data_IF_477840513723
#
_entry.id   IF_477840513723
#
_cell.length_a   1.000
_cell.length_b   1.000
_cell.length_c   1.000
_cell.angle_alpha   90.00
_cell.angle_beta   90.00
_cell.angle_gamma   90.00
#
_symmetry.space_group_name_H-M   'P 1'
#
loop_
_entity.id
_entity.type
_entity.pdbx_description
1 polymer ?
#
# COMPACT_ATOMS: atom_id res chain seq x y z
N UNK A 1 -8.49 24.11 -9.32
CA UNK A 1 -10.10 23.38 -9.40
C UNK A 1 -11.19 23.49 -9.33
N UNK A 2 -12.06 22.90 -10.22
CA UNK A 2 -13.41 23.29 -9.94
C UNK A 2 -13.99 23.01 -8.68
N UNK A 3 -14.38 23.93 -7.78
CA UNK A 3 -15.25 23.71 -6.40
C UNK A 3 -16.24 23.00 -6.92
N UNK A 4 -16.41 21.85 -6.52
CA UNK A 4 -18.23 21.41 -6.08
C UNK A 4 -18.81 20.87 -4.60
N UNK A 5 -20.15 20.55 -4.85
CA UNK A 5 -20.03 20.52 -3.52
C UNK A 5 -20.48 19.19 -3.03
N UNK A 6 -20.44 17.72 -4.07
CA UNK A 6 -20.83 16.78 -4.44
C UNK A 6 -19.64 15.78 -5.44
N UNK A 7 -20.12 14.64 -5.54
CA UNK A 7 -19.47 13.94 -7.05
C UNK A 7 -20.23 14.17 -7.99
N UNK A 8 -21.13 14.95 -7.67
CA UNK A 8 -22.24 15.19 -9.12
C UNK A 8 -21.82 16.33 -9.32
N UNK A 9 -21.50 17.25 -9.46
CA UNK A 9 -20.45 18.18 -9.70
C UNK A 9 -18.67 18.18 -10.32
N UNK A 10 -18.64 16.85 -9.97
CA UNK A 10 -17.17 16.85 -11.42
C UNK A 10 -17.60 16.96 -13.06
N UNK A 11 -16.64 17.50 -13.40
CA UNK A 11 -16.38 17.71 -14.45
C UNK A 11 -15.82 17.31 -15.28
N UNK A 12 -15.70 16.13 -16.18
CA UNK A 12 -15.01 15.49 -17.10
C UNK A 12 -13.73 16.47 -17.48
N UNK A 13 -12.28 16.82 -17.48
CA UNK A 13 -11.65 17.31 -18.19
C UNK A 13 -10.95 16.63 -19.35
N UNK A 14 -11.35 15.28 -19.26
CA UNK A 14 -10.59 14.64 -20.57
C UNK A 14 -10.25 13.41 -20.24
N UNK A 15 -10.98 12.70 -21.64
CA UNK A 15 -10.72 11.45 -21.86
C UNK A 15 -10.05 10.77 -22.61
N UNK A 16 -9.42 9.52 -22.58
CA UNK A 16 -8.76 9.01 -23.23
C UNK A 16 -8.73 7.47 -23.49
N UNK A 17 -8.36 7.00 -24.63
CA UNK A 17 -8.69 5.51 -25.02
C UNK A 17 -10.39 5.21 -24.88
N UNK A 18 -10.87 4.08 -25.38
CA UNK A 18 -12.15 3.64 -25.23
C UNK A 18 -12.26 2.26 -24.16
N UNK A 19 -12.72 1.81 -23.33
CA UNK A 19 -13.12 1.02 -22.71
C UNK A 19 -13.36 -0.24 -24.27
N UNK A 20 -13.07 -1.08 -23.57
CA UNK A 20 -12.65 -2.66 -23.99
C UNK A 20 -14.37 -2.97 -23.66
N UNK A 21 -15.33 -3.49 -24.83
CA UNK A 21 -16.35 -3.91 -24.74
C UNK A 21 -16.25 -5.69 -25.07
N UNK A 22 -17.31 -6.69 -24.26
CA UNK A 22 -16.61 -7.64 -24.16
C UNK A 22 -18.38 -8.34 -24.71
N UNK A 23 -18.12 -9.64 -25.23
CA UNK A 23 -19.55 -10.28 -25.97
C UNK A 23 -19.71 -11.37 -24.77
N UNK A 24 -19.59 -11.08 -23.38
CA UNK A 24 -20.01 -12.46 -22.16
C UNK A 24 -19.61 -11.26 -21.11
N UNK A 25 -20.53 -11.67 -20.46
CA UNK A 25 -20.97 -11.44 -18.87
C UNK A 25 -20.18 -11.01 -18.12
N UNK A 26 -19.07 -10.37 -17.83
CA UNK A 26 -17.99 -9.57 -17.48
C UNK A 26 -18.45 -10.25 -15.79
N UNK A 27 -17.10 -10.67 -14.79
CA UNK A 27 -16.73 -11.11 -13.70
C UNK A 27 -16.32 -9.45 -12.96
N UNK A 28 -16.31 -9.47 -11.77
CA UNK A 28 -15.39 -8.82 -10.87
C UNK A 28 -14.13 -9.94 -10.55
N UNK A 29 -13.26 -8.89 -9.75
CA UNK A 29 -12.24 -9.99 -9.81
C UNK A 29 -12.01 -11.10 -7.65
N UNK A 30 -13.33 -10.46 -7.62
CA UNK A 30 -14.04 -11.36 -6.13
C UNK A 30 -14.60 -12.11 -6.84
N UNK A 31 -15.29 -12.10 -7.63
CA UNK A 31 -16.38 -13.27 -7.94
C UNK A 31 -15.14 -14.48 -8.77
N UNK A 32 -14.61 -14.12 -9.79
CA UNK A 32 -13.31 -14.84 -10.12
C UNK A 32 -12.45 -15.48 -9.14
N UNK A 33 -12.36 -14.97 -8.15
CA UNK A 33 -11.32 -15.30 -6.96
C UNK A 33 -11.72 -16.32 -5.97
N UNK A 34 -13.75 -16.15 -5.78
CA UNK A 34 -14.36 -17.05 -4.74
C UNK A 34 -14.68 -18.30 -5.54
N UNK A 35 -14.76 -17.94 -6.95
CA UNK A 35 -15.23 -19.22 -7.95
C UNK A 35 -14.24 -20.22 -7.45
N UNK A 36 -13.04 -19.99 -7.66
CA UNK A 36 -12.13 -21.22 -7.72
C UNK A 36 -11.37 -21.31 -5.90
N UNK A 37 -12.20 -20.77 -5.41
CA UNK A 37 -11.47 -20.95 -3.81
C UNK A 37 -10.45 -20.62 -3.59
N UNK A 38 -9.83 -19.70 -4.35
CA UNK A 38 -8.45 -18.84 -4.18
C UNK A 38 -8.31 -17.42 -3.81
N UNK A 39 -9.62 -16.74 -3.50
CA UNK A 39 -9.88 -15.40 -2.47
C UNK A 39 -10.73 -16.26 -1.89
N UNK A 40 -10.66 -15.84 -0.60
CA UNK A 40 -11.77 -16.49 0.71
C UNK A 40 -11.50 -15.33 1.89
N UNK A 41 -12.41 -14.57 1.97
CA UNK A 41 -12.81 -13.44 2.86
C UNK A 41 -13.89 -13.87 3.66
N UNK A 42 -14.25 -15.10 3.85
CA UNK A 42 -14.80 -15.89 5.22
C UNK A 42 -13.66 -16.07 6.40
N UNK A 43 -12.89 -16.67 5.52
CA UNK A 43 -11.50 -17.84 6.19
C UNK A 43 -10.63 -15.85 6.93
N UNK A 44 -10.42 -15.42 6.08
CA UNK A 44 -9.91 -14.13 6.31
C UNK A 44 -10.39 -13.25 7.73
N UNK A 45 -12.13 -13.24 7.80
CA UNK A 45 -12.56 -12.34 8.50
C UNK A 45 -12.40 -13.06 9.88
N UNK A 46 -12.54 -14.72 9.78
CA UNK A 46 -12.72 -15.43 10.69
C UNK A 46 -11.29 -15.47 11.65
N UNK A 47 -9.85 -14.94 10.63
CA UNK A 47 -8.78 -14.53 11.43
C UNK A 47 -8.20 -12.77 11.91
N UNK A 48 -8.82 -12.51 11.27
CA UNK A 48 -8.43 -10.92 11.14
C UNK A 48 -10.03 -10.23 11.40
N UNK A 49 -10.90 -10.06 11.31
CA UNK A 49 -11.79 -9.33 10.98
C UNK A 49 -11.92 -9.01 9.89
N UNK A 50 -13.39 -8.25 8.88
CA UNK A 50 -13.82 -7.63 8.20
C UNK A 50 -12.65 -6.72 7.64
N UNK A 51 -12.56 -6.80 6.04
CA UNK A 51 -11.61 -5.91 5.07
C UNK A 51 -10.35 -6.32 5.03
N UNK A 52 -9.98 -7.99 5.59
CA UNK A 52 -8.73 -8.61 5.10
C UNK A 52 -9.38 -9.91 4.30
N UNK A 53 -8.06 -10.51 3.37
CA UNK A 53 -7.90 -11.09 2.18
C UNK A 53 -7.59 -12.23 2.59
N UNK A 54 -7.55 -13.57 2.72
CA UNK A 54 -6.79 -14.79 2.27
C UNK A 54 -6.70 -14.76 0.97
N UNK A 55 -5.31 -14.81 0.65
CA UNK A 55 -4.86 -15.62 -1.12
C UNK A 55 -4.41 -16.90 -0.78
N UNK A 56 -4.79 -18.16 -1.98
CA UNK A 56 -4.47 -19.52 -1.68
C UNK A 56 -4.08 -19.58 -3.34
N UNK A 57 -3.26 -20.81 -2.98
CA UNK A 57 -2.87 -21.66 -4.35
C UNK A 57 -2.43 -20.46 -5.13
N UNK A 58 -3.23 -20.40 -7.07
CA UNK A 58 -2.19 -19.81 -7.76
C UNK A 58 -2.69 -18.09 -7.78
N UNK A 59 -3.61 -18.05 -6.97
CA UNK A 59 -3.63 -16.49 -6.95
C UNK A 59 -2.74 -15.48 -5.88
N UNK A 60 -2.58 -16.53 -4.80
CA UNK A 60 -1.03 -16.28 -3.87
C UNK A 60 0.62 -16.08 -4.89
N UNK A 61 0.68 -17.08 -5.52
CA UNK A 61 1.72 -16.87 -6.43
C UNK A 61 2.31 -16.27 -6.95
N UNK A 62 0.61 -15.51 -7.78
CA UNK A 62 0.37 -14.53 -8.81
C UNK A 62 1.00 -13.08 -7.82
N UNK A 63 0.22 -12.76 -6.92
CA UNK A 63 0.55 -11.64 -5.82
C UNK A 63 2.09 -12.05 -5.43
N UNK A 64 2.62 -12.72 -5.06
CA UNK A 64 4.16 -12.79 -4.58
C UNK A 64 4.73 -12.80 -5.92
N UNK A 65 4.76 -13.31 -7.77
CA UNK A 65 5.22 -13.18 -9.12
C UNK A 65 4.99 -11.76 -8.93
N UNK A 66 4.15 -10.95 -9.11
CA UNK A 66 3.73 -9.13 -9.26
C UNK A 66 5.10 -8.37 -7.98
N UNK A 67 4.85 -8.70 -7.08
CA UNK A 67 5.61 -8.13 -5.74
C UNK A 67 7.25 -8.19 -6.35
N UNK A 68 7.35 -9.56 -6.94
CA UNK A 68 8.90 -9.76 -6.96
C UNK A 68 9.02 -8.54 -8.80
N UNK A 69 8.27 -8.99 -9.53
CA UNK A 69 8.12 -8.48 -10.57
C UNK A 69 8.60 -6.73 -10.30
N UNK A 70 7.69 -6.09 -10.02
CA UNK A 70 7.14 -4.87 -9.77
C UNK A 70 9.10 -4.31 -8.97
N UNK A 71 9.43 -5.14 -7.64
CA UNK A 71 10.56 -4.78 -7.53
C UNK A 71 11.97 -5.02 -8.24
N UNK A 72 11.81 -5.92 -9.16
CA UNK A 72 13.17 -6.17 -9.94
C UNK A 72 13.16 -5.24 -11.27
N UNK A 73 11.39 -4.74 -11.44
CA UNK A 73 11.75 -3.50 -12.58
C UNK A 73 12.20 -2.05 -12.03
N UNK A 74 11.48 -1.59 -10.88
CA UNK A 74 12.45 -0.34 -10.43
C UNK A 74 13.83 -0.20 -9.85
N UNK A 75 14.22 -1.32 -9.74
CA UNK A 75 15.77 -1.40 -9.07
C UNK A 75 16.58 -1.94 -10.29
N UNK A 76 16.03 -3.04 -11.39
CA UNK A 76 16.94 -2.96 -12.47
C UNK A 76 16.67 -1.88 -13.63
N UNK A 77 15.62 -1.42 -13.91
CA UNK A 77 15.83 -0.38 -14.94
C UNK A 77 15.46 1.29 -14.51
N UNK A 78 15.06 1.32 -13.59
CA UNK A 78 14.51 3.22 -12.72
C UNK A 78 16.14 3.74 -11.58
N UNK A 79 16.68 2.64 -11.58
CA UNK A 79 17.50 3.03 -10.44
C UNK A 79 17.08 3.41 -9.33
N UNK A 80 15.94 2.75 -8.73
CA UNK A 80 15.64 2.60 -7.64
C UNK A 80 16.82 1.69 -6.52
N UNK A 81 17.05 1.87 -5.16
CA UNK A 81 17.19 1.07 -4.09
C UNK A 81 16.63 0.19 -3.45
N UNK A 82 16.47 -0.67 -3.21
CA UNK A 82 15.61 -2.36 -2.51
C UNK A 82 15.89 -1.37 -1.15
N UNK A 83 15.27 -1.41 -0.19
CA UNK A 83 14.74 -1.15 1.02
C UNK A 83 13.98 -2.52 1.61
N UNK A 84 14.88 -2.98 2.59
CA UNK A 84 13.88 -3.62 3.36
C UNK A 84 13.67 -3.15 4.76
N UNK A 85 12.88 -2.78 5.36
CA UNK A 85 12.16 -1.76 6.42
C UNK A 85 11.08 -2.61 7.41
N UNK A 86 11.60 -2.16 8.67
CA UNK A 86 10.50 -1.83 10.07
C UNK A 86 9.37 -2.19 9.44
N UNK A 87 8.40 -2.97 9.75
CA UNK A 87 7.03 -2.72 9.87
C UNK A 87 6.01 -2.19 10.89
N UNK A 88 6.84 -2.22 11.92
CA UNK A 88 6.65 -1.56 13.51
C UNK A 88 7.51 -0.40 13.66
N UNK A 89 6.78 0.94 13.87
CA UNK A 89 7.59 1.95 14.02
C UNK A 89 7.01 3.18 15.11
N UNK A 90 7.49 4.03 15.93
CA UNK A 90 7.53 4.86 17.08
C UNK A 90 7.00 5.99 16.07
N UNK A 91 6.01 6.85 17.39
CA UNK A 91 5.24 7.99 16.52
C UNK A 91 5.85 9.03 15.90
N UNK A 92 7.28 9.68 16.13
CA UNK A 92 7.42 10.46 14.99
C UNK A 92 7.74 9.98 14.16
N UNK A 93 7.75 8.67 13.48
CA UNK A 93 8.02 8.41 12.49
C UNK A 93 6.53 8.57 11.37
N UNK A 94 5.17 8.20 12.31
CA UNK A 94 4.02 8.52 11.31
C UNK A 94 3.48 9.92 11.39
N UNK A 95 4.11 10.98 12.21
CA UNK A 95 3.93 12.12 12.63
C UNK A 95 4.70 12.61 11.29
N UNK A 96 6.36 12.38 11.15
CA UNK A 96 6.93 12.59 10.14
C UNK A 96 6.37 12.63 8.71
N UNK A 97 5.61 11.96 8.55
CA UNK A 97 4.49 11.58 7.12
C UNK A 97 3.27 11.65 7.19
N UNK A 98 2.76 12.70 8.28
CA UNK A 98 1.06 13.17 8.58
C UNK A 98 0.24 12.09 9.02
N UNK A 99 0.58 10.95 9.23
CA UNK A 99 -0.28 9.97 9.76
C UNK A 99 -0.82 10.34 11.09
N UNK A 100 -0.32 10.84 11.57
CA UNK A 100 -0.39 11.43 13.28
C UNK A 100 -0.53 12.94 13.46
N UNK A 101 -1.06 13.17 14.21
CA UNK A 101 -1.88 12.65 14.85
C UNK A 101 -3.34 12.16 14.08
N UNK A 102 -3.79 12.69 12.94
CA UNK A 102 -5.06 13.36 12.30
C UNK A 102 -5.72 11.41 11.74
N UNK A 103 -4.63 10.33 11.82
CA UNK A 103 -5.37 9.44 11.27
C UNK A 103 -5.12 8.29 12.46
N UNK A 104 -4.89 8.35 13.61
CA UNK A 104 -4.45 7.88 14.66
C UNK A 104 -5.49 6.42 14.84
N UNK A 105 -6.90 6.59 14.74
CA UNK A 105 -8.40 5.57 14.73
C UNK A 105 -7.65 4.47 13.88
N UNK A 106 -7.10 5.10 12.64
CA UNK A 106 -7.26 3.77 11.66
C UNK A 106 -5.45 3.00 11.72
N UNK A 107 -5.18 3.28 12.59
CA UNK A 107 -3.75 2.65 12.80
C UNK A 107 -4.19 1.86 13.97
N UNK A 108 -2.57 0.50 13.46
CA UNK A 108 -3.00 -0.70 14.40
C UNK A 108 -1.91 -0.24 15.69
N UNK A 109 -2.24 0.28 16.36
CA UNK A 109 -1.18 0.36 18.44
C UNK A 109 -1.18 -0.43 18.60
N UNK A 110 0.32 -0.56 18.87
CA UNK A 110 0.91 -1.68 19.35
C UNK A 110 1.43 -1.37 21.23
N UNK A 111 0.52 -1.40 22.40
CA UNK A 111 1.01 -0.95 23.38
C UNK A 111 1.75 -1.34 24.57
N UNK A 112 2.57 -0.68 24.89
CA UNK A 112 3.46 -2.22 25.98
C UNK A 112 3.91 -1.18 27.07
N UNK A 113 4.03 -2.14 28.26
CA UNK A 113 3.63 -1.13 29.55
C UNK A 113 5.23 -1.12 30.19
N UNK A 114 5.24 0.16 30.10
CA UNK A 114 6.55 0.87 30.76
C UNK A 114 7.44 1.19 29.36
N UNK A 115 7.01 0.93 28.13
CA UNK A 115 7.58 1.63 26.71
C UNK A 115 7.01 2.44 26.20
N UNK A 116 7.78 3.27 24.94
CA UNK A 116 6.84 4.00 23.83
C UNK A 116 5.72 2.76 23.25
N UNK A 117 4.67 3.32 22.80
CA UNK A 117 4.11 2.90 21.85
C UNK A 117 4.14 2.53 20.21
N UNK A 118 4.22 1.29 19.44
CA UNK A 118 4.21 1.17 18.64
C UNK A 118 3.49 0.95 17.29
N UNK A 119 3.65 1.42 16.17
CA UNK A 119 2.66 1.31 15.11
C UNK A 119 2.88 0.41 13.59
N UNK A 120 2.12 -0.55 13.49
CA UNK A 120 2.32 -1.01 12.49
C UNK A 120 2.10 0.08 10.90
N UNK A 121 2.79 -0.35 10.29
CA UNK A 121 2.90 1.05 9.25
C UNK A 121 1.85 0.81 8.33
N UNK A 122 0.89 1.65 7.91
CA UNK A 122 0.25 1.63 6.38
C UNK A 122 0.73 1.40 5.42
N UNK A 123 1.77 2.00 4.99
CA UNK A 123 2.77 2.09 3.61
C UNK A 123 3.91 2.00 4.18
N UNK A 124 4.66 1.41 3.12
CA UNK A 124 5.95 1.32 2.92
C UNK A 124 6.80 3.02 3.17
N UNK A 125 5.87 3.74 2.62
CA UNK A 125 6.47 5.34 2.72
C UNK A 125 6.57 6.07 3.75
N UNK A 126 6.05 5.57 5.06
CA UNK A 126 6.15 5.83 6.65
C UNK A 126 7.71 5.45 6.68
N UNK A 127 8.24 4.34 6.62
CA UNK A 127 9.70 4.44 7.23
C UNK A 127 10.35 4.44 6.20
N UNK A 128 10.56 4.14 5.11
CA UNK A 128 11.16 4.98 3.69
C UNK A 128 11.64 6.80 3.55
N UNK A 129 10.71 7.39 3.69
CA UNK A 129 10.76 8.73 4.00
C UNK A 129 11.39 9.14 5.52
N UNK A 130 11.26 8.42 6.20
CA UNK A 130 12.10 8.96 7.95
C UNK A 130 13.59 7.95 7.42
N UNK A 131 14.04 7.46 6.75
CA UNK A 131 15.48 6.77 6.35
C UNK A 131 16.48 8.07 6.41
N UNK A 132 15.88 8.88 6.07
CA UNK A 132 16.72 11.03 6.42
C UNK A 132 15.96 11.64 7.13
N UNK A 133 14.70 11.26 7.63
CA UNK A 133 14.46 12.37 8.49
C UNK A 133 15.35 12.70 9.81
N UNK A 134 15.72 13.76 9.64
CA UNK A 134 16.32 15.01 10.49
C UNK A 134 18.23 15.06 9.64
N UNK A 135 17.94 14.78 9.17
CA UNK A 135 19.55 14.56 8.18
C UNK A 135 19.75 15.57 7.36
N UNK A 136 20.91 16.50 7.11
CA UNK A 136 21.34 17.18 6.18
C UNK A 136 21.66 16.61 4.77
N UNK A 137 21.29 15.96 3.89
CA UNK A 137 21.80 15.67 2.84
C UNK A 137 22.85 16.21 1.66
N UNK A 138 23.60 16.02 1.47
CA UNK A 138 24.66 16.53 0.33
C UNK A 138 23.71 16.32 -1.29
N UNK A 139 24.23 17.36 -1.60
CA UNK A 139 23.05 17.60 -3.15
C UNK A 139 23.47 16.85 -3.90
N UNK A 140 24.58 16.30 -3.80
CA UNK A 140 25.35 15.16 -4.70
C UNK A 140 24.66 13.93 -4.44
N UNK A 141 23.85 13.27 -2.96
CA UNK A 141 23.33 12.22 -3.48
C UNK A 141 21.77 12.25 -3.71
N UNK A 142 21.63 13.09 -4.21
CA UNK A 142 20.24 13.36 -4.75
C UNK A 142 20.13 13.17 -6.60
N UNK A 143 19.11 12.54 -7.01
CA UNK A 143 18.22 12.19 -6.04
C UNK A 143 18.05 10.49 -5.26
N UNK A 144 17.87 10.83 -4.25
CA UNK A 144 17.85 9.33 -3.49
C UNK A 144 15.94 8.66 -3.97
N UNK A 145 16.34 7.73 -4.27
CA UNK A 145 15.40 6.91 -4.86
C UNK A 145 15.03 5.29 -3.71
N UNK A 146 14.13 5.24 -3.41
CA UNK A 146 13.93 3.99 -2.41
C UNK A 146 12.57 2.94 -2.75
N UNK A 147 12.66 1.73 -2.90
CA UNK A 147 11.67 1.41 -2.96
C UNK A 147 11.39 0.25 -1.90
N UNK A 148 10.51 -0.12 -1.56
CA UNK A 148 10.27 -1.41 -0.65
C UNK A 148 8.59 -1.99 -0.61
N UNK A 149 8.59 -3.39 -0.94
CA UNK A 149 7.53 -4.29 -0.33
C UNK A 149 7.20 -4.70 0.86
N UNK A 150 6.27 -4.48 1.11
CA UNK A 150 5.64 -4.40 3.02
C UNK A 150 4.21 -4.99 2.72
N UNK A 151 3.43 -5.77 3.57
CA UNK A 151 2.07 -6.01 3.44
C UNK A 151 1.29 -5.34 4.09
#
# INVERSE_FOLDING_TARGET
>A
MPVGADEDDNVEVRRWGTPKTFDFPVQDHVSLGEQHGWLDFETAAKLSGARFALLRGPIARLHRALAQFMINLHTAEHGYEEAYTPYLVQAPALQGTGQLPKFEEDLFKISREGEADFYLIPTAEVSLTNIVAGEIIDAKQLPLKFVAHTP
#
